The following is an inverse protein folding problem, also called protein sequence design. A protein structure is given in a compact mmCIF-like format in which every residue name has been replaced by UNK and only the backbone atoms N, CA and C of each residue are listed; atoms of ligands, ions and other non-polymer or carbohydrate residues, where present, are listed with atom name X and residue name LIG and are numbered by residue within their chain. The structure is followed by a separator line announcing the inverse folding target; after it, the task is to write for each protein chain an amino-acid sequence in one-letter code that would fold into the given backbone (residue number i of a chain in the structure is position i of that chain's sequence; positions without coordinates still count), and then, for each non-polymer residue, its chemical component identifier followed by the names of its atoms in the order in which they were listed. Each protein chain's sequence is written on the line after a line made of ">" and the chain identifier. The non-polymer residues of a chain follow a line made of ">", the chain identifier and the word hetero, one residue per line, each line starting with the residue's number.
data_IF_998752701513
#
_entry.id   IF_998752701513
#
_cell.length_a   1.000
_cell.length_b   1.000
_cell.length_c   1.000
_cell.angle_alpha   90.00
_cell.angle_beta   90.00
_cell.angle_gamma   90.00
#
_symmetry.space_group_name_H-M   'P 1'
#
loop_
_entity.id
_entity.type
_entity.pdbx_description
1 polymer ?
#
# COMPACT_ATOMS: atom_id res chain seq x y z
N UNK A 1 -27.88 3.66 -13.02
CA UNK A 1 -27.12 2.81 -13.22
C UNK A 1 -26.60 2.78 -12.13
N UNK A 2 -27.20 2.07 -10.27
CA UNK A 2 -26.03 1.61 -9.32
C UNK A 2 -24.91 1.21 -9.78
N UNK A 3 -23.86 1.96 -9.77
CA UNK A 3 -22.39 1.72 -9.40
C UNK A 3 -22.39 1.29 -8.03
N UNK A 4 -22.26 -0.63 -7.66
CA UNK A 4 -21.61 -1.66 -7.11
C UNK A 4 -20.30 -1.10 -6.52
N UNK A 5 -19.66 0.44 -6.15
CA UNK A 5 -18.35 0.72 -5.81
C UNK A 5 -18.38 -0.57 -4.77
N UNK A 6 -17.02 -1.67 -5.61
CA UNK A 6 -16.74 -2.99 -4.93
C UNK A 6 -15.93 -2.15 -4.30
N UNK A 7 -15.92 -2.02 -2.65
CA UNK A 7 -14.65 -1.53 -1.41
C UNK A 7 -13.29 -2.24 -1.85
N UNK A 8 -12.80 -1.01 -2.10
CA UNK A 8 -11.43 -1.63 -2.23
C UNK A 8 -10.34 -2.07 -1.36
N UNK A 9 -10.31 -3.33 -1.35
CA UNK A 9 -9.18 -4.24 -0.07
C UNK A 9 -8.76 -3.78 0.65
N UNK A 10 -8.02 -2.22 0.17
CA UNK A 10 -7.09 -1.47 1.05
C UNK A 10 -7.79 -0.03 0.80
N UNK A 11 -8.00 0.64 1.99
CA UNK A 11 -8.09 2.41 1.54
C UNK A 11 -6.52 2.88 1.59
N UNK A 12 -6.73 3.94 1.38
CA UNK A 12 -6.39 5.20 0.73
C UNK A 12 -5.20 5.28 1.32
N UNK A 13 -5.38 5.79 2.92
CA UNK A 13 -4.95 5.79 4.20
C UNK A 13 -3.55 4.68 4.31
N UNK A 14 -4.73 3.16 4.40
CA UNK A 14 -3.84 2.49 4.79
C UNK A 14 -2.09 1.77 4.09
N UNK A 15 -2.67 2.52 2.52
CA UNK A 15 -1.49 2.21 1.41
C UNK A 15 -0.40 3.27 2.09
N UNK A 16 -0.58 4.79 2.05
CA UNK A 16 0.08 5.36 2.66
C UNK A 16 0.73 5.50 3.38
N UNK A 17 0.27 4.73 4.76
CA UNK A 17 1.02 4.79 5.83
C UNK A 17 2.08 3.35 5.83
N UNK A 18 1.37 2.11 5.08
CA UNK A 18 2.50 1.07 4.50
C UNK A 18 3.80 1.60 3.76
N UNK A 19 3.56 2.52 3.17
CA UNK A 19 4.49 3.23 2.25
C UNK A 19 5.65 4.11 3.07
N UNK A 20 5.15 4.92 4.25
CA UNK A 20 5.36 5.88 5.12
C UNK A 20 7.08 5.08 6.11
N UNK A 21 6.08 3.79 6.54
CA UNK A 21 6.91 2.44 6.98
C UNK A 21 8.37 2.02 6.37
N UNK A 22 7.91 1.92 4.96
CA UNK A 22 9.24 1.76 4.26
C UNK A 22 10.02 2.81 4.27
N UNK A 23 9.50 3.98 3.66
CA UNK A 23 10.53 5.21 3.42
C UNK A 23 10.96 5.55 4.44
N UNK A 24 10.45 5.27 6.18
CA UNK A 24 11.33 5.51 7.03
C UNK A 24 11.97 4.51 7.37
N UNK A 25 12.72 3.63 6.31
CA UNK A 25 14.12 2.54 6.57
C UNK A 25 13.06 1.35 7.16
N UNK A 26 12.19 0.60 6.95
CA UNK A 26 11.47 -0.56 7.41
C UNK A 26 12.07 -1.02 6.19
N UNK A 27 12.24 -2.63 6.36
CA UNK A 27 12.25 -3.93 5.09
C UNK A 27 10.91 -4.07 4.30
N UNK A 28 10.68 -3.74 3.43
CA UNK A 28 9.32 -3.84 2.72
C UNK A 28 8.69 -5.77 2.59
N UNK A 29 9.79 -6.00 2.77
CA UNK A 29 9.21 -7.73 3.27
C UNK A 29 8.85 -7.92 4.24
N UNK A 30 9.33 -7.44 5.52
CA UNK A 30 9.17 -7.14 7.01
C UNK A 30 7.61 -6.36 7.41
N UNK A 31 7.29 -5.06 6.82
CA UNK A 31 6.52 -4.52 6.63
C UNK A 31 5.27 -5.27 6.32
N UNK A 32 5.36 -5.54 4.83
CA UNK A 32 4.89 -6.52 3.98
C UNK A 32 3.79 -8.15 4.76
N UNK A 33 4.99 -8.35 5.27
CA UNK A 33 4.44 -9.54 6.87
C UNK A 33 4.12 -9.58 7.69
N UNK A 34 3.90 -7.88 8.57
CA UNK A 34 3.41 -7.91 9.41
C UNK A 34 1.96 -7.02 8.91
N UNK A 35 1.80 -6.73 7.88
CA UNK A 35 0.43 -6.00 7.13
C UNK A 35 -0.53 -7.33 7.06
N UNK A 36 -0.27 -8.41 6.83
CA UNK A 36 -1.06 -9.53 6.01
C UNK A 36 -0.96 -9.51 4.72
N UNK A 37 0.09 -8.17 3.89
CA UNK A 37 -0.02 -8.09 1.93
C UNK A 37 0.59 -8.97 1.97
N UNK A 38 0.46 -8.91 0.43
CA UNK A 38 1.92 -9.68 -0.79
C UNK A 38 2.74 -8.39 -0.36
N UNK A 39 4.16 -9.25 -0.43
CA UNK A 39 4.96 -7.83 -0.55
C UNK A 39 5.72 -7.44 -2.07
N UNK A 40 4.92 -7.79 -3.02
CA UNK A 40 4.59 -7.44 -4.34
C UNK A 40 3.58 -6.08 -4.36
N UNK A 41 2.86 -6.27 -3.66
CA UNK A 41 1.77 -5.11 -3.62
C UNK A 41 2.13 -3.90 -2.83
N UNK A 42 3.13 -3.98 -1.75
CA UNK A 42 3.49 -3.36 -1.06
C UNK A 42 5.00 -2.62 -1.58
N UNK A 43 5.67 -3.18 -2.57
CA UNK A 43 6.94 -2.20 -3.31
C UNK A 43 5.73 -1.48 -4.80
N UNK A 44 4.97 -1.92 -4.97
CA UNK A 44 4.14 -1.20 -6.09
C UNK A 44 3.61 -0.11 -5.87
N UNK A 45 2.73 0.04 -3.98
CA UNK A 45 2.66 1.27 -3.49
C UNK A 45 3.66 2.26 -3.44
N UNK A 46 4.74 1.84 -3.12
CA UNK A 46 6.08 2.25 -2.77
C UNK A 46 6.43 3.09 -4.15
N UNK A 47 6.64 2.64 -5.49
CA UNK A 47 6.85 2.72 -6.60
C UNK A 47 5.30 3.62 -7.23
N UNK A 48 4.49 3.79 -6.69
CA UNK A 48 3.15 4.82 -7.06
C UNK A 48 3.68 6.09 -6.17
N UNK A 49 3.76 5.85 -5.19
CA UNK A 49 3.81 6.90 -3.95
C UNK A 49 5.28 8.08 -4.53
N UNK A 50 6.43 7.06 -5.13
CA UNK A 50 7.31 8.01 -5.94
C UNK A 50 7.17 8.32 -6.82
N UNK A 51 6.24 8.08 -7.52
CA UNK A 51 5.52 8.75 -9.29
C UNK A 51 4.30 10.00 -8.27
N UNK A 52 3.87 10.16 -7.26
CA UNK A 52 2.97 11.08 -6.87
C UNK A 52 1.38 10.67 -7.30
N UNK A 53 1.16 9.27 -7.67
CA UNK A 53 -0.20 9.01 -7.73
C UNK A 53 -0.62 8.23 -6.82
N UNK A 54 0.13 7.68 -5.66
CA UNK A 54 -0.93 6.59 -4.72
C UNK A 54 -2.00 7.25 -4.06
#
# INVERSE_FOLDING_TARGET
>A
MSETKRRARYTLEFKREAVRLVKGGQVAAVTAKILGIPKQTLENWVRLDSKGVL
#
